data_IF_941876229761
#
_entry.id   IF_941876229761
#
_cell.length_a   1.000
_cell.length_b   1.000
_cell.length_c   1.000
_cell.angle_alpha   90.00
_cell.angle_beta   90.00
_cell.angle_gamma   90.00
#
_symmetry.space_group_name_H-M   'P 1'
#
loop_
_entity.id
_entity.type
_entity.pdbx_description
1 polymer ?
#
# COMPACT_ATOMS: atom_id res chain seq x y z
N UNK A 1 -9.21 10.83 -20.62
CA UNK A 1 -9.41 11.80 -19.04
C UNK A 1 -10.22 11.50 -18.37
N UNK A 2 -10.31 11.46 -17.52
CA UNK A 2 -11.30 10.89 -16.59
C UNK A 2 -11.95 12.23 -16.11
N UNK A 3 -13.17 12.30 -15.76
CA UNK A 3 -14.49 12.91 -15.13
C UNK A 3 -13.48 13.43 -13.89
N UNK A 4 -13.87 15.15 -13.13
CA UNK A 4 -13.97 14.74 -11.68
C UNK A 4 -14.44 14.37 -10.51
N UNK A 5 -15.35 13.35 -10.94
CA UNK A 5 -15.85 12.00 -9.89
C UNK A 5 -14.32 11.46 -10.20
N UNK A 6 -14.38 10.43 -11.30
CA UNK A 6 -13.44 9.91 -11.96
C UNK A 6 -11.94 9.87 -11.27
N UNK A 7 -11.26 11.32 -11.46
CA UNK A 7 -10.48 11.52 -10.70
C UNK A 7 -10.22 11.38 -9.60
N UNK A 8 -11.12 11.93 -8.88
CA UNK A 8 -11.54 11.74 -7.64
C UNK A 8 -11.47 10.80 -6.96
N UNK A 9 -12.19 9.44 -7.37
CA UNK A 9 -12.55 8.19 -6.81
C UNK A 9 -10.87 7.78 -7.43
N UNK A 10 -9.79 7.67 -8.29
CA UNK A 10 -8.90 7.01 -8.70
C UNK A 10 -7.53 7.72 -7.84
N UNK A 11 -8.33 8.89 -6.68
CA UNK A 11 -6.94 9.69 -6.24
C UNK A 11 -7.26 9.28 -4.43
N UNK A 12 -8.96 9.43 -4.28
CA UNK A 12 -8.81 9.19 -2.74
C UNK A 12 -9.39 7.75 -2.51
N UNK A 13 -9.87 6.86 -3.63
CA UNK A 13 -10.19 5.30 -3.30
C UNK A 13 -11.47 5.69 -2.05
N UNK A 14 -12.19 6.48 -1.85
CA UNK A 14 -12.58 6.36 -0.62
C UNK A 14 -12.51 6.88 0.52
N UNK A 15 -11.19 7.18 0.33
CA UNK A 15 -10.67 7.86 1.81
C UNK A 15 -11.34 9.60 2.03
N UNK A 16 -11.65 9.85 2.56
CA UNK A 16 -11.54 11.18 3.10
C UNK A 16 -10.69 12.59 3.69
N UNK A 17 -10.96 13.69 3.54
CA UNK A 17 -9.75 14.60 3.91
C UNK A 17 -11.36 15.94 4.41
N UNK A 18 -10.55 16.15 5.53
CA UNK A 18 -11.83 17.40 6.15
C UNK A 18 -10.99 18.46 6.92
N UNK A 19 -11.15 20.35 6.52
CA UNK A 19 -10.27 20.71 7.70
C UNK A 19 -10.91 20.82 8.83
N UNK A 20 -10.77 20.88 10.09
CA UNK A 20 -11.54 20.86 11.53
C UNK A 20 -11.56 22.29 11.61
N UNK A 21 -12.45 22.74 12.59
CA UNK A 21 -12.83 24.50 12.85
C UNK A 21 -11.18 24.67 13.42
N UNK A 22 -10.22 24.23 13.82
CA UNK A 22 -9.28 24.75 14.62
C UNK A 22 -8.37 24.63 13.38
N UNK A 23 -8.71 24.01 12.05
CA UNK A 23 -7.60 24.38 11.06
C UNK A 23 -6.95 22.78 10.78
N UNK A 24 -6.77 21.82 11.61
CA UNK A 24 -6.39 20.35 11.77
C UNK A 24 -6.90 20.01 10.28
N UNK A 25 -5.98 19.46 9.93
CA UNK A 25 -6.48 18.04 8.57
C UNK A 25 -6.75 16.75 9.49
N UNK A 26 -8.40 16.14 8.95
CA UNK A 26 -8.47 15.13 9.84
C UNK A 26 -8.72 13.82 8.50
N UNK A 27 -8.15 13.32 8.54
CA UNK A 27 -8.21 11.60 7.59
C UNK A 27 -9.64 10.78 8.14
N UNK A 28 -10.01 10.30 7.12
CA UNK A 28 -10.66 8.89 7.00
C UNK A 28 -10.64 7.93 6.00
N UNK A 29 -10.53 6.88 6.56
CA UNK A 29 -10.71 5.55 5.97
C UNK A 29 -11.59 5.58 4.85
N UNK A 30 -12.02 4.35 3.77
CA UNK A 30 -13.19 4.35 3.14
C UNK A 30 -14.36 3.80 3.94
N UNK A 31 -13.99 3.47 5.12
CA UNK A 31 -15.36 2.80 5.76
C UNK A 31 -15.81 4.05 6.98
N UNK A 32 -15.50 5.33 6.70
CA UNK A 32 -15.88 6.41 7.31
C UNK A 32 -15.00 6.64 8.92
N UNK A 33 -14.32 5.86 9.37
CA UNK A 33 -13.46 5.83 10.62
C UNK A 33 -12.46 6.73 10.37
N UNK A 34 -12.00 7.34 11.29
CA UNK A 34 -10.86 8.73 11.44
C UNK A 34 -9.68 7.75 11.28
N UNK A 35 -8.16 7.94 10.51
CA UNK A 35 -7.34 7.87 10.54
C UNK A 35 -6.55 8.09 11.67
N UNK A 36 -5.61 7.54 12.68
CA UNK A 36 -5.08 8.12 13.48
C UNK A 36 -3.95 8.90 12.83
N UNK A 37 -3.20 9.81 13.34
CA UNK A 37 -2.63 11.15 13.37
C UNK A 37 -0.97 9.94 13.24
N UNK A 38 -0.31 9.08 14.63
CA UNK A 38 0.01 8.43 14.17
C UNK A 38 -0.64 6.62 14.68
N UNK A 39 -0.26 6.17 14.15
CA UNK A 39 -0.85 4.20 13.89
C UNK A 39 -0.02 4.13 15.52
N UNK A 40 -0.52 3.17 16.00
CA UNK A 40 0.33 2.31 17.06
C UNK A 40 0.97 1.41 16.72
N UNK A 41 2.55 1.43 17.21
CA UNK A 41 3.40 0.89 16.88
C UNK A 41 2.69 -1.05 16.81
N UNK A 42 3.52 -1.22 15.37
CA UNK A 42 3.31 -2.76 15.79
C UNK A 42 4.03 -3.90 17.26
N UNK A 43 3.79 -4.80 17.56
CA UNK A 43 4.32 -5.48 18.62
C UNK A 43 5.76 -6.01 17.89
N UNK A 44 6.64 -5.64 17.90
CA UNK A 44 8.31 -5.70 17.50
C UNK A 44 8.56 -6.89 19.31
N UNK A 45 8.89 -8.00 18.68
CA UNK A 45 9.55 -8.75 19.27
C UNK A 45 11.59 -8.51 19.97
N UNK A 46 11.74 -9.12 20.84
CA UNK A 46 12.82 -8.48 21.11
C UNK A 46 14.22 -8.53 20.87
N UNK A 47 13.84 -9.49 19.39
CA UNK A 47 15.31 -9.93 18.53
C UNK A 47 14.87 -10.22 17.06
N UNK A 48 14.09 -8.93 16.63
CA UNK A 48 13.43 -9.23 15.23
C UNK A 48 14.10 -9.20 14.55
N UNK A 49 15.32 -9.17 14.20
CA UNK A 49 16.23 -9.88 13.36
C UNK A 49 16.50 -11.12 13.53
N UNK A 50 16.98 -11.79 14.54
CA UNK A 50 17.09 -12.94 14.54
C UNK A 50 15.67 -14.01 14.05
N UNK A 51 14.83 -13.70 14.73
CA UNK A 51 13.42 -14.15 14.61
C UNK A 51 13.53 -14.19 12.88
N UNK A 52 13.27 -13.15 12.29
CA UNK A 52 13.67 -12.70 10.42
C UNK A 52 13.99 -13.64 9.95
N UNK A 53 15.60 -14.18 10.91
CA UNK A 53 16.54 -15.05 9.98
C UNK A 53 15.80 -16.33 10.08
N UNK A 54 15.66 -17.10 11.53
CA UNK A 54 15.11 -17.86 11.35
C UNK A 54 13.59 -18.58 10.61
N UNK A 55 13.29 -17.34 10.48
CA UNK A 55 11.91 -17.92 9.73
C UNK A 55 12.64 -18.03 7.99
N UNK A 56 13.37 -17.35 7.64
CA UNK A 56 14.05 -17.47 6.47
C UNK A 56 14.76 -18.48 6.07
N UNK A 57 15.56 -19.20 6.96
CA UNK A 57 16.19 -20.31 7.34
C UNK A 57 15.40 -21.32 6.99
N UNK A 58 14.47 -21.39 8.14
CA UNK A 58 12.85 -22.28 8.33
C UNK A 58 12.63 -22.54 6.49
N UNK A 59 12.02 -21.15 5.50
CA UNK A 59 11.45 -21.35 4.57
C UNK A 59 12.71 -21.66 3.30
N UNK A 60 14.17 -22.69 3.64
CA UNK A 60 15.56 -22.10 3.02
C UNK A 60 15.64 -20.74 1.90
N UNK A 61 14.58 -19.53 2.32
CA UNK A 61 15.56 -18.37 1.81
C UNK A 61 17.14 -17.87 1.48
N UNK A 62 17.79 -17.99 1.05
CA UNK A 62 19.03 -17.22 0.62
C UNK A 62 19.07 -15.91 0.03
N UNK A 63 18.84 -15.13 1.41
CA UNK A 63 18.99 -13.60 0.83
C UNK A 63 19.99 -12.96 0.67
N UNK A 64 20.33 -12.31 -0.10
CA UNK A 64 21.77 -11.33 0.12
C UNK A 64 21.46 -10.18 -0.23
N UNK A 65 22.61 -8.98 -0.10
CA UNK A 65 22.19 -7.90 -0.58
C UNK A 65 21.29 -7.49 -1.57
N UNK A 66 21.15 -8.26 -2.98
CA UNK A 66 20.58 -7.79 -3.86
C UNK A 66 19.36 -8.56 -4.12
N UNK A 67 18.81 -9.41 -3.25
CA UNK A 67 17.79 -9.84 -3.24
C UNK A 67 15.95 -9.19 -3.42
N UNK A 68 16.63 -7.72 -2.64
CA UNK A 68 15.43 -6.77 -3.19
C UNK A 68 16.10 -5.67 -4.76
N UNK A 69 17.13 -5.78 -5.19
CA UNK A 69 17.42 -5.33 -6.36
C UNK A 69 16.34 -5.27 -7.74
N UNK A 70 15.20 -4.86 -8.00
CA UNK A 70 14.92 -4.70 -9.02
C UNK A 70 15.88 -5.59 -10.75
N UNK A 71 15.05 -6.35 -11.25
CA UNK A 71 15.97 -6.34 -12.96
C UNK A 71 15.00 -4.88 -13.65
N UNK A 72 14.62 -3.94 -13.07
CA UNK A 72 14.30 -2.99 -14.34
C UNK A 72 15.61 -2.44 -14.63
N UNK A 73 15.90 -1.83 -15.55
CA UNK A 73 16.71 -1.32 -16.75
C UNK A 73 16.12 0.00 -17.27
N UNK A 74 15.39 0.47 -16.74
CA UNK A 74 14.94 1.81 -17.75
C UNK A 74 13.99 2.17 -18.44
N UNK A 75 13.18 0.51 -18.37
CA UNK A 75 11.84 0.48 -19.27
C UNK A 75 11.03 1.76 -18.65
N UNK A 76 9.47 2.24 -19.36
CA UNK A 76 8.29 2.50 -19.41
C UNK A 76 7.68 1.78 -18.80
N UNK A 77 7.43 2.63 -17.13
CA UNK A 77 6.40 1.56 -16.76
C UNK A 77 5.02 1.29 -17.41
N UNK A 78 4.45 0.49 -18.09
CA UNK A 78 2.91 0.10 -18.46
C UNK A 78 2.25 0.25 -17.34
N UNK A 79 1.64 1.38 -17.19
CA UNK A 79 0.29 1.84 -16.60
C UNK A 79 -0.79 1.36 -16.58
N UNK A 80 -1.59 0.76 -17.37
CA UNK A 80 -2.51 0.16 -17.52
C UNK A 80 -1.95 -1.78 -17.07
N UNK A 81 -1.27 -2.10 -17.73
CA UNK A 81 -1.16 -3.03 -16.76
C UNK A 81 -0.79 -3.28 -14.76
N UNK A 82 0.22 -2.34 -14.96
CA UNK A 82 0.15 -1.75 -13.12
C UNK A 82 -1.10 -1.93 -12.39
N UNK A 83 -1.99 -0.91 -12.82
CA UNK A 83 -3.95 -1.05 -12.54
C UNK A 83 -4.40 -2.17 -12.65
N UNK A 84 -4.04 -3.10 -13.54
CA UNK A 84 -4.90 -4.19 -14.01
C UNK A 84 -4.39 -5.44 -12.85
N UNK A 85 -3.13 -5.54 -12.36
CA UNK A 85 -2.72 -6.32 -11.11
C UNK A 85 -2.53 -5.57 -9.72
N UNK A 86 -2.49 -4.31 -9.29
CA UNK A 86 -2.50 -3.98 -8.10
C UNK A 86 -3.55 -3.45 -7.47
N UNK A 87 -4.42 -2.81 -8.22
CA UNK A 87 -5.45 -2.56 -8.36
C UNK A 87 -6.48 -3.31 -7.75
N UNK A 88 -6.79 -3.77 -6.08
CA UNK A 88 -8.16 -4.21 -5.58
C UNK A 88 -8.91 -5.32 -6.53
N UNK A 89 -9.63 -3.77 -7.02
CA UNK A 89 -10.68 -3.70 -8.04
C UNK A 89 -10.48 -4.82 -8.96
N UNK A 90 -9.28 -4.55 -9.56
CA UNK A 90 -8.93 -5.29 -10.76
C UNK A 90 -8.87 -7.20 -10.58
N UNK A 91 -9.17 -7.86 -9.52
CA UNK A 91 -9.10 -9.21 -8.98
C UNK A 91 -10.98 -9.35 -8.95
N UNK A 92 -11.88 -8.41 -8.71
CA UNK A 92 -13.10 -9.15 -8.89
C UNK A 92 -13.52 -8.24 -10.39
N UNK A 93 -12.99 -8.12 -10.79
CA UNK A 93 -13.42 -7.86 -12.75
C UNK A 93 -12.99 -9.64 -13.43
N UNK A 94 -12.44 -10.10 -12.88
CA UNK A 94 -11.49 -11.50 -13.61
C UNK A 94 -12.74 -12.50 -13.33
N UNK A 95 -13.52 -12.28 -12.52
CA UNK A 95 -14.69 -13.58 -11.77
C UNK A 95 -16.05 -12.90 -12.33
N UNK A 96 -16.19 -13.22 -13.43
CA UNK A 96 -16.90 -13.35 -14.06
C UNK A 96 -17.58 -13.56 -15.73
#
# INVERSE_FOLDING_TARGET
MLCRRHHRAVHEEGYQLERLPDGELQFRRPNGWALPDVPPPPNVPDQPVKLLRALNDAEGLVLHAHTATPGWLGERLNVGYAIDVLHPLAVMMRRS
#
